data_IF_237660957656
#
_entry.id   IF_237660957656
#
_cell.length_a   1.000
_cell.length_b   1.000
_cell.length_c   1.000
_cell.angle_alpha   90.00
_cell.angle_beta   90.00
_cell.angle_gamma   90.00
#
_symmetry.space_group_name_H-M   'P 1'
#
loop_
_entity.id
_entity.type
_entity.pdbx_description
1 polymer ?
#
# COMPACT_ATOMS: atom_id res chain seq x y z
N UNK A 1 9.85 -13.38 -2.16
CA UNK A 1 10.20 -12.44 -1.52
C UNK A 1 11.05 -13.05 -0.06
N UNK A 2 12.35 -12.78 0.13
CA UNK A 2 12.90 -13.02 1.47
C UNK A 2 13.36 -11.73 2.21
N UNK A 3 14.18 -11.71 3.02
CA UNK A 3 14.58 -10.56 3.73
C UNK A 3 15.86 -9.82 3.11
N UNK A 4 16.18 -10.79 2.92
CA UNK A 4 17.72 -10.42 1.77
C UNK A 4 17.46 -9.66 0.72
N UNK A 5 16.22 -9.81 -0.30
CA UNK A 5 15.98 -9.13 -1.54
C UNK A 5 15.72 -7.79 -1.26
N UNK A 6 16.08 -6.88 -0.06
CA UNK A 6 15.76 -5.93 0.69
C UNK A 6 17.01 -4.65 0.78
N UNK A 7 16.94 -3.77 0.79
CA UNK A 7 18.62 -3.43 1.52
C UNK A 7 18.28 -3.73 2.90
N UNK A 8 19.59 -3.10 3.58
CA UNK A 8 20.00 -3.21 4.96
C UNK A 8 18.82 -1.80 5.77
N UNK A 9 19.17 -0.94 5.35
CA UNK A 9 17.89 0.16 5.35
C UNK A 9 16.08 -0.43 5.36
N UNK A 10 15.94 -1.28 4.53
CA UNK A 10 14.73 -1.78 4.54
C UNK A 10 14.11 -2.91 5.47
N UNK A 11 15.13 -3.77 5.46
CA UNK A 11 15.65 -4.59 6.46
C UNK A 11 15.34 -4.40 8.05
N UNK A 12 15.87 -3.13 7.95
CA UNK A 12 15.95 -2.61 9.55
C UNK A 12 14.54 -1.92 9.24
N UNK A 13 13.67 -1.63 8.71
CA UNK A 13 12.47 -0.74 8.74
C UNK A 13 11.49 -2.23 8.43
N UNK A 14 11.84 -3.23 8.07
CA UNK A 14 10.74 -4.30 8.15
C UNK A 14 10.66 -5.40 9.40
N UNK A 15 12.11 -5.08 9.89
CA UNK A 15 12.39 -5.71 11.58
C UNK A 15 12.25 -4.63 12.85
N UNK A 16 11.93 -3.26 12.48
CA UNK A 16 11.31 -2.61 13.20
C UNK A 16 9.81 -2.82 13.52
N UNK A 17 9.29 -3.41 12.28
CA UNK A 17 7.83 -3.57 12.39
C UNK A 17 7.36 -1.90 11.75
N UNK A 18 6.42 -2.21 11.28
CA UNK A 18 5.36 -0.92 10.90
C UNK A 18 6.27 0.24 9.96
N UNK A 19 7.05 0.37 9.58
CA UNK A 19 7.85 1.22 8.93
C UNK A 19 7.10 2.53 9.64
N UNK A 20 8.02 3.26 10.33
CA UNK A 20 8.02 4.40 10.88
C UNK A 20 7.44 6.12 9.97
N UNK A 21 6.16 5.42 8.80
CA UNK A 21 5.73 6.38 8.70
C UNK A 21 4.56 6.04 8.91
N UNK A 22 4.14 6.86 10.26
CA UNK A 22 3.26 7.45 11.03
C UNK A 22 2.32 7.32 9.31
N UNK A 23 1.46 7.11 8.42
CA UNK A 23 0.84 7.04 8.09
C UNK A 23 -0.54 7.80 9.35
N UNK A 24 -0.57 9.20 9.30
CA UNK A 24 -1.19 9.72 10.39
C UNK A 24 -2.24 9.86 9.93
N UNK A 25 -3.10 8.71 9.29
CA UNK A 25 -4.53 8.92 8.35
C UNK A 25 -4.59 7.45 8.22
N UNK A 26 -4.05 6.47 9.19
CA UNK A 26 -4.62 5.36 8.94
C UNK A 26 -6.17 4.46 8.54
N UNK A 27 -7.02 5.60 8.50
CA UNK A 27 -8.22 5.46 8.07
C UNK A 27 -8.15 5.55 6.67
N UNK A 28 -7.16 6.44 5.72
CA UNK A 28 -7.32 6.71 4.31
C UNK A 28 -6.37 5.74 3.93
N UNK A 29 -5.36 4.75 4.54
CA UNK A 29 -4.60 3.57 4.35
C UNK A 29 -5.68 2.65 4.23
N UNK A 30 -6.22 2.44 5.21
CA UNK A 30 -7.15 1.24 5.24
C UNK A 30 -8.44 1.50 4.01
N UNK A 31 -8.89 2.06 3.63
CA UNK A 31 -9.92 2.44 2.47
C UNK A 31 -9.13 2.45 1.01
N UNK A 32 -7.56 2.57 1.22
CA UNK A 32 -7.52 2.11 0.03
C UNK A 32 -6.81 0.98 0.11
N UNK A 33 -6.37 0.53 0.76
CA UNK A 33 -6.02 -1.00 1.03
C UNK A 33 -7.54 -1.84 0.73
N UNK A 34 -8.67 -1.48 0.80
CA UNK A 34 -9.65 -2.06 0.57
C UNK A 34 -10.39 -2.07 -0.69
N UNK A 35 -9.50 -1.21 -1.41
CA UNK A 35 -10.18 -1.04 -3.18
C UNK A 35 -9.18 -2.20 -3.82
N UNK A 36 -8.03 -2.93 -3.10
CA UNK A 36 -7.38 -3.64 -3.85
C UNK A 36 -7.35 -5.22 -2.99
N UNK A 37 -7.64 -6.28 -4.13
CA UNK A 37 -7.97 -7.88 -3.46
C UNK A 37 -7.21 -8.01 -2.02
N UNK A 38 -7.54 -8.81 -1.44
CA UNK A 38 -7.47 -8.80 -0.17
C UNK A 38 -6.38 -10.26 -0.31
N UNK A 39 -6.85 -10.78 -0.86
CA UNK A 39 -6.02 -12.02 -1.42
C UNK A 39 -4.71 -11.86 -2.46
N UNK A 40 -4.28 -10.83 -2.75
CA UNK A 40 -3.06 -10.44 -3.16
C UNK A 40 -1.97 -9.50 -1.88
N UNK A 41 -2.70 -8.94 -0.83
CA UNK A 41 -2.10 -9.03 0.33
C UNK A 41 -1.41 -10.12 0.99
N UNK A 42 -2.65 -11.26 0.80
CA UNK A 42 -2.56 -12.42 1.69
C UNK A 42 -0.70 -12.89 1.09
N UNK A 43 -1.12 -13.14 0.01
CA UNK A 43 0.12 -13.51 -0.86
C UNK A 43 1.25 -13.69 -0.19
N UNK A 44 1.83 -11.67 0.11
CA UNK A 44 2.47 -11.45 0.69
C UNK A 44 3.20 -11.83 2.02
N UNK A 45 4.08 -12.09 2.08
CA UNK A 45 4.70 -12.92 3.42
C UNK A 45 4.61 -11.56 4.25
N UNK A 46 4.11 -12.43 5.65
CA UNK A 46 3.74 -11.21 6.82
C UNK A 46 4.32 -10.46 7.11
N UNK A 47 5.90 -10.89 7.31
CA UNK A 47 6.76 -9.84 7.92
C UNK A 47 7.30 -8.74 7.02
N UNK A 48 7.15 -8.64 5.46
CA UNK A 48 6.95 -8.01 4.86
C UNK A 48 6.05 -7.02 4.17
N UNK A 49 4.78 -7.39 4.57
CA UNK A 49 3.62 -7.35 4.42
C UNK A 49 3.08 -5.76 4.85
N UNK A 50 3.41 -5.53 6.07
CA UNK A 50 2.73 -4.03 6.98
C UNK A 50 3.73 -3.25 5.80
N UNK A 51 5.29 -3.17 5.74
CA UNK A 51 5.99 -2.83 5.12
C UNK A 51 5.54 -2.33 3.64
N UNK A 52 5.14 -3.51 2.87
CA UNK A 52 4.63 -3.37 1.48
C UNK A 52 3.39 -2.25 1.18
N UNK A 53 2.16 -2.27 2.36
CA UNK A 53 1.45 -1.78 2.51
C UNK A 53 1.70 -0.37 2.77
N UNK A 54 2.28 -0.16 3.65
CA UNK A 54 2.56 1.45 3.69
C UNK A 54 3.17 2.16 2.59
N UNK A 55 4.27 1.26 2.18
CA UNK A 55 5.13 1.92 1.10
C UNK A 55 4.04 2.29 -0.02
N UNK A 56 3.17 1.38 -0.38
CA UNK A 56 2.28 1.45 -1.52
C UNK A 56 1.47 2.81 -1.27
N UNK A 57 1.03 3.13 0.16
CA UNK A 57 -0.11 3.81 0.47
C UNK A 57 0.44 5.44 0.52
N UNK A 58 1.96 5.43 0.78
CA UNK A 58 3.12 6.79 1.09
C UNK A 58 2.99 7.04 -0.52
N UNK A 59 3.13 6.02 -1.62
CA UNK A 59 3.40 6.33 -3.30
C UNK A 59 2.63 6.96 -3.55
N UNK A 60 1.43 6.37 -3.37
CA UNK A 60 -0.06 7.10 -3.65
C UNK A 60 -0.54 8.60 -2.78
N UNK A 61 0.07 8.87 -1.76
CA UNK A 61 0.23 9.95 -1.29
C UNK A 61 0.97 10.99 -1.99
N UNK A 62 1.99 10.47 -2.29
CA UNK A 62 3.23 11.77 -3.19
C UNK A 62 2.76 11.34 -4.42
N UNK A 63 2.37 10.47 -5.26
CA UNK A 63 1.61 10.89 -6.64
C UNK A 63 0.26 11.58 -6.45
N UNK A 64 -0.57 11.49 -6.16
CA UNK A 64 -1.96 11.09 -6.05
C UNK A 64 -2.63 12.12 -5.02
N UNK A 65 -1.66 13.59 -4.73
CA UNK A 65 -2.33 13.97 -3.23
C UNK A 65 -3.58 14.50 -3.28
N UNK A 66 -4.23 14.75 -4.53
CA UNK A 66 -5.89 14.85 -4.28
C UNK A 66 -6.71 13.83 -4.23
N UNK A 67 -6.81 12.67 -5.22
CA UNK A 67 -7.03 11.38 -4.44
C UNK A 67 -6.66 10.88 -2.92
N UNK A 68 -5.39 11.38 -2.29
CA UNK A 68 -5.15 10.84 -1.49
C UNK A 68 -6.39 11.26 -0.38
N UNK A 69 -6.39 13.07 -0.60
CA UNK A 69 -7.30 14.02 0.24
C UNK A 69 -8.64 13.92 0.37
N UNK A 70 -9.19 13.00 -0.64
CA UNK A 70 -10.19 12.75 -0.79
C UNK A 70 -11.02 10.99 0.26
N UNK A 71 -9.55 10.14 -0.05
CA UNK A 71 -9.38 9.66 1.08
C UNK A 71 -9.25 9.68 2.14
N UNK A 72 -8.63 10.76 2.58
CA UNK A 72 -8.52 11.21 3.77
C UNK A 72 -9.94 11.66 4.46
N UNK A 73 -10.44 12.75 3.74
CA UNK A 73 -12.15 12.80 4.28
C UNK A 73 -13.35 11.81 4.54
N UNK A 74 -13.63 11.88 5.70
CA UNK A 74 -14.82 11.50 6.63
C UNK A 74 -15.92 11.19 5.38
N UNK A 75 -16.50 9.83 5.77
CA UNK A 75 -17.40 9.41 4.54
C UNK A 75 -17.05 8.57 3.29
N UNK A 76 -17.83 8.41 2.68
CA UNK A 76 -17.75 7.27 1.36
C UNK A 76 -17.04 7.65 0.07
N UNK A 77 -15.55 6.90 -0.53
CA UNK A 77 -15.49 7.45 -1.38
C UNK A 77 -16.11 7.74 -2.73
N UNK A 78 -16.19 8.91 -3.45
CA UNK A 78 -17.14 9.15 -4.48
C UNK A 78 -16.76 8.11 -5.86
N UNK A 79 -17.32 7.71 -6.49
CA UNK A 79 -17.70 6.52 -7.14
C UNK A 79 -16.22 7.00 -7.81
N UNK A 80 -16.26 7.88 -9.04
CA UNK A 80 -15.15 8.42 -9.84
C UNK A 80 -13.70 8.40 -8.96
N UNK A 81 -13.59 8.97 -7.97
CA UNK A 81 -12.04 8.70 -7.27
C UNK A 81 -11.98 7.39 -6.89
N UNK A 82 -13.01 6.74 -6.52
CA UNK A 82 -13.02 5.30 -5.95
C UNK A 82 -12.33 4.15 -7.14
N UNK A 83 -13.02 4.71 -8.23
CA UNK A 83 -12.60 3.87 -9.20
C UNK A 83 -10.98 4.21 -9.49
N UNK A 84 -10.96 5.71 -9.85
CA UNK A 84 -9.88 5.52 -10.12
C UNK A 84 -8.09 5.54 -8.96
N UNK A 85 -8.63 5.60 -7.55
CA UNK A 85 -8.03 5.11 -6.59
C UNK A 85 -7.76 3.65 -6.59
N UNK A 86 -8.92 2.95 -7.21
CA UNK A 86 -8.89 1.35 -7.19
C UNK A 86 -7.98 0.94 -8.75
N UNK A 87 -8.12 1.67 -9.53
CA UNK A 87 -6.91 1.08 -10.99
C UNK A 87 -5.94 1.70 -10.35
N UNK A 88 -5.68 2.96 -9.91
CA UNK A 88 -3.96 3.44 -9.24
C UNK A 88 -3.15 1.98 -8.38
N UNK A 89 -4.41 2.01 -7.47
CA UNK A 89 -3.41 0.69 -6.38
C UNK A 89 -3.55 -0.43 -7.05
N UNK A 90 -4.56 -0.95 -7.61
CA UNK A 90 -3.97 -2.09 -8.48
C UNK A 90 -3.03 -2.53 -9.42
N UNK A 91 -2.44 -1.36 -10.07
CA UNK A 91 -1.37 -1.49 -10.91
C UNK A 91 -0.64 -1.05 -10.28
N UNK A 92 -0.11 -0.15 -9.03
CA UNK A 92 0.99 -0.70 -8.02
C UNK A 92 1.27 -1.62 -7.87
N UNK A 93 0.04 -2.39 -7.23
CA UNK A 93 0.14 -4.00 -6.45
C UNK A 93 0.76 -5.21 -7.44
N UNK A 94 0.07 -4.78 -8.56
CA UNK A 94 0.73 -5.73 -10.15
C UNK A 94 1.69 -5.54 -10.31
N UNK A 95 2.31 -4.55 -10.57
CA UNK A 95 3.40 -3.87 -10.62
C UNK A 95 4.24 -4.69 -9.46
N UNK A 96 4.25 -4.73 -8.27
CA UNK A 96 4.73 -5.44 -7.36
C UNK A 96 4.61 -6.78 -7.49
N UNK A 97 3.65 -7.31 -7.29
CA UNK A 97 3.38 -8.78 -7.37
C UNK A 97 4.34 -9.48 -8.76
N UNK A 98 4.31 -8.78 -10.36
CA UNK A 98 4.94 -9.43 -10.79
C UNK A 98 6.42 -9.29 -11.12
N UNK A 99 6.91 -8.00 -10.35
CA UNK A 99 8.38 -8.03 -10.25
C UNK A 99 9.02 -8.88 -9.15
N UNK A 100 8.09 -9.45 -8.43
CA UNK A 100 8.44 -10.44 -6.89
C UNK A 100 7.79 -11.79 -7.68
N UNK A 101 7.56 -11.59 -8.93
CA UNK A 101 7.05 -13.19 -9.41
C UNK A 101 6.04 -14.05 -8.14
N UNK A 102 5.55 -13.43 -7.50
CA UNK A 102 4.36 -13.56 -6.65
C UNK A 102 2.94 -14.18 -7.34
N UNK A 103 3.03 -15.60 -6.98
CA UNK A 103 1.99 -16.28 -8.16
C UNK A 103 0.57 -16.68 -7.73
#
# INVERSE_FOLDING_TARGET
MELKDFTEKEQEQINQGLSTAEISDKEAAKKLLALVPQEWIKRIPFFVRGHATTKTVERVAKKYPELYAVAKRQGDLPEKEREELRVIMTEVFEEKMNKHKIK
#
